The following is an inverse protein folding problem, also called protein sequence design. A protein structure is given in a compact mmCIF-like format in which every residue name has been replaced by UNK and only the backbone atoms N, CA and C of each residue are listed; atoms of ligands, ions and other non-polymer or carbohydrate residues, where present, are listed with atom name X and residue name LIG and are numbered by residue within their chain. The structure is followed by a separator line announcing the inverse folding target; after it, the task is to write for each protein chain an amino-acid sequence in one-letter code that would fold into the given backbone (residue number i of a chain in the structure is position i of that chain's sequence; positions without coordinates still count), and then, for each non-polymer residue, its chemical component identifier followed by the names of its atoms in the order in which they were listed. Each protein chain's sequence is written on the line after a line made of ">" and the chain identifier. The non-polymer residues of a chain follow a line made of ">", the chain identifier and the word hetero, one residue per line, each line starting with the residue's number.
data_IF_627131526295
#
_entry.id   IF_627131526295
#
_cell.length_a   1.000
_cell.length_b   1.000
_cell.length_c   1.000
_cell.angle_alpha   90.00
_cell.angle_beta   90.00
_cell.angle_gamma   90.00
#
_symmetry.space_group_name_H-M   'P 1'
#
loop_
_entity.id
_entity.type
_entity.pdbx_description
1 polymer ?
#
# COMPACT_ATOMS: atom_id res chain seq x y z
N UNK A 1 6.30 14.27 -18.45
CA UNK A 1 6.12 12.64 -19.00
C UNK A 1 6.18 11.83 -17.75
N UNK A 2 4.74 11.44 -17.29
CA UNK A 2 4.39 10.87 -16.14
C UNK A 2 5.38 9.38 -16.37
N UNK A 3 6.12 8.94 -15.31
CA UNK A 3 7.21 8.03 -15.30
C UNK A 3 6.09 6.59 -15.34
N UNK A 4 5.11 6.34 -14.97
CA UNK A 4 3.83 5.52 -14.93
C UNK A 4 3.59 4.88 -16.02
N UNK A 5 3.69 5.80 -16.93
CA UNK A 5 2.61 4.99 -18.27
C UNK A 5 3.59 4.04 -18.60
N UNK A 6 5.04 4.12 -18.91
CA UNK A 6 5.74 2.69 -18.93
C UNK A 6 5.73 1.82 -18.41
N UNK A 7 5.69 1.37 -17.58
CA UNK A 7 5.13 0.36 -16.42
C UNK A 7 4.46 -0.50 -17.05
N UNK A 8 3.43 0.07 -17.11
CA UNK A 8 1.67 -0.85 -17.26
C UNK A 8 1.82 -1.69 -18.83
N UNK A 9 2.66 -0.95 -19.82
CA UNK A 9 2.66 -0.92 -21.44
C UNK A 9 3.34 -2.48 -21.50
N UNK A 10 3.97 -3.08 -20.60
CA UNK A 10 4.59 -4.54 -21.03
C UNK A 10 4.69 -5.49 -19.70
N UNK A 11 4.36 -5.22 -18.76
CA UNK A 11 3.87 -6.03 -17.43
C UNK A 11 2.41 -6.45 -17.41
N UNK A 12 2.68 -7.54 -16.77
CA UNK A 12 1.50 -7.98 -16.48
C UNK A 12 1.40 -8.23 -14.77
N UNK A 13 1.69 -8.10 -14.50
CA UNK A 13 2.28 -8.14 -12.37
C UNK A 13 3.05 -6.56 -12.37
N UNK A 14 2.52 -6.03 -11.56
CA UNK A 14 3.51 -4.93 -10.64
C UNK A 14 3.58 -4.97 -9.55
N UNK A 15 4.93 -4.80 -8.66
CA UNK A 15 4.92 -4.99 -7.51
C UNK A 15 5.46 -3.53 -7.23
N UNK A 16 5.10 -2.37 -6.67
CA UNK A 16 5.77 -1.24 -5.99
C UNK A 16 5.55 -1.25 -4.37
N UNK A 17 6.80 -0.97 -3.77
CA UNK A 17 6.65 -0.29 -2.59
C UNK A 17 7.32 1.35 -2.05
N UNK A 18 6.24 2.01 -1.05
CA UNK A 18 6.51 2.80 -0.66
C UNK A 18 7.14 2.92 0.34
N UNK A 19 7.94 3.10 0.69
CA UNK A 19 9.12 2.77 2.11
C UNK A 19 9.11 4.25 3.35
N UNK A 20 8.50 5.41 2.24
CA UNK A 20 8.75 6.42 2.65
C UNK A 20 8.11 6.64 4.79
N UNK A 21 6.57 6.26 4.65
CA UNK A 21 6.06 6.15 6.40
C UNK A 21 6.90 5.44 7.28
N UNK A 22 7.51 4.15 6.52
CA UNK A 22 7.86 3.27 7.75
C UNK A 22 9.74 3.95 8.10
N UNK A 23 10.10 4.36 7.18
CA UNK A 23 11.77 4.73 7.38
C UNK A 23 11.73 6.25 8.47
N UNK A 24 10.19 7.00 7.99
CA UNK A 24 10.17 8.22 8.85
C UNK A 24 9.74 8.13 10.00
N UNK A 25 8.60 7.32 9.87
CA UNK A 25 7.81 6.57 11.09
C UNK A 25 9.12 6.33 12.43
N UNK A 26 10.33 5.56 11.88
CA UNK A 26 11.25 5.52 12.82
C UNK A 26 12.37 6.74 13.17
N UNK A 27 11.91 7.65 13.25
CA UNK A 27 12.24 8.65 13.35
C UNK A 27 11.81 9.20 14.50
N UNK A 28 10.55 8.97 14.84
CA UNK A 28 9.67 9.55 15.96
C UNK A 28 9.24 11.28 16.34
N UNK A 29 9.50 11.25 15.00
CA UNK A 29 9.10 12.87 14.24
C UNK A 29 7.43 12.85 13.89
N UNK A 30 6.70 13.05 14.81
CA UNK A 30 5.89 13.01 14.09
C UNK A 30 5.05 13.76 12.95
N UNK A 31 5.33 14.95 12.78
CA UNK A 31 5.22 15.85 11.56
C UNK A 31 5.93 15.53 10.44
N UNK A 32 7.20 14.97 10.40
CA UNK A 32 7.56 14.53 9.13
C UNK A 32 6.82 13.15 9.09
N UNK A 33 6.49 12.16 9.42
CA UNK A 33 5.60 11.11 9.39
C UNK A 33 4.31 11.81 8.62
N UNK A 34 3.73 12.43 9.21
CA UNK A 34 2.44 12.78 8.30
C UNK A 34 2.91 13.01 7.16
N UNK A 35 3.56 14.14 7.04
CA UNK A 35 4.39 15.02 5.63
C UNK A 35 4.60 13.47 4.64
N UNK A 36 4.90 12.21 5.46
CA UNK A 36 5.39 11.21 4.44
C UNK A 36 4.27 10.22 3.83
N UNK A 37 3.38 10.26 5.24
CA UNK A 37 2.16 9.83 4.57
C UNK A 37 0.89 10.60 3.24
N UNK A 38 0.94 11.65 3.74
CA UNK A 38 0.49 12.94 2.90
C UNK A 38 0.89 12.54 1.24
N UNK A 39 2.76 12.38 1.30
CA UNK A 39 2.89 12.35 0.00
C UNK A 39 2.98 10.39 -0.42
N UNK A 40 3.07 9.58 0.30
CA UNK A 40 2.36 8.67 0.00
C UNK A 40 1.10 8.68 -0.80
N UNK A 41 0.12 9.06 -0.11
CA UNK A 41 -1.36 8.97 -0.58
C UNK A 41 -1.28 9.73 -2.13
N UNK A 42 -0.60 11.01 -2.43
CA UNK A 42 -0.51 11.17 -3.49
C UNK A 42 -0.21 10.67 -4.57
N UNK A 43 1.21 10.10 -4.29
CA UNK A 43 1.74 8.84 -5.32
C UNK A 43 0.93 8.06 -5.34
N UNK A 44 0.07 7.25 -4.60
CA UNK A 44 -0.09 6.00 -4.67
C UNK A 44 -1.54 6.50 -5.43
N UNK A 45 -2.51 7.02 -5.09
CA UNK A 45 -3.34 7.75 -6.34
C UNK A 45 -3.22 8.19 -7.27
N UNK A 46 -2.02 8.90 -7.96
CA UNK A 46 -1.70 8.67 -8.93
C UNK A 46 -1.45 7.40 -9.98
N UNK A 47 -0.84 6.54 -8.95
CA UNK A 47 0.06 4.95 -9.29
C UNK A 47 -1.52 4.58 -9.98
N UNK A 48 -2.19 4.68 -8.78
CA UNK A 48 -3.62 3.78 -8.92
C UNK A 48 -4.44 4.37 -10.44
N UNK A 49 -4.77 5.31 -10.16
CA UNK A 49 -5.73 6.23 -11.43
C UNK A 49 -5.05 5.55 -12.50
N UNK A 50 -3.26 5.38 -13.01
CA UNK A 50 -2.46 5.16 -14.30
C UNK A 50 -3.12 3.72 -14.33
N UNK A 51 -2.89 3.31 -13.21
CA UNK A 51 -3.35 1.83 -13.32
C UNK A 51 -4.86 1.10 -14.08
N UNK A 52 -5.50 2.02 -13.02
CA UNK A 52 -6.89 1.81 -13.66
C UNK A 52 -7.16 2.27 -15.15
N UNK A 53 -6.63 3.36 -15.66
CA UNK A 53 -6.71 3.84 -17.24
C UNK A 53 -5.88 2.20 -17.98
N UNK A 54 -5.45 1.53 -17.71
CA UNK A 54 -4.14 0.50 -18.42
C UNK A 54 -4.88 -0.68 -18.23
N UNK A 55 -6.52 -1.17 -17.25
CA UNK A 55 -7.31 -1.95 -17.21
C UNK A 55 -6.32 -3.08 -16.31
N UNK A 56 -5.57 -2.89 -15.60
CA UNK A 56 -5.10 -3.33 -14.17
C UNK A 56 -5.96 -3.19 -12.97
N UNK A 57 -6.21 -4.18 -11.96
CA UNK A 57 -6.74 -4.15 -11.01
C UNK A 57 -5.74 -3.68 -9.95
N UNK A 58 -5.79 -2.95 -8.85
CA UNK A 58 -4.88 -1.91 -7.80
C UNK A 58 -5.10 -3.14 -6.60
N UNK A 59 -4.29 -3.78 -6.05
CA UNK A 59 -3.98 -3.93 -4.55
C UNK A 59 -3.11 -3.19 -3.76
N UNK A 60 -3.87 -2.34 -2.52
CA UNK A 60 -2.95 -0.96 -1.84
C UNK A 60 -3.02 -1.83 -0.63
N UNK A 61 -1.76 -2.04 -0.01
CA UNK A 61 -1.77 -2.69 1.41
C UNK A 61 -0.32 -2.45 2.32
N UNK A 62 -0.31 -2.42 3.26
CA UNK A 62 0.50 -2.25 4.24
C UNK A 62 0.98 -3.92 4.50
N UNK A 63 2.72 -3.90 4.61
CA UNK A 63 3.18 -5.38 5.58
C UNK A 63 3.05 -5.38 6.67
N UNK A 64 2.88 -4.15 7.93
CA UNK A 64 3.01 -4.16 8.77
C UNK A 64 2.34 -2.55 9.39
N UNK A 65 2.23 -2.27 10.44
CA UNK A 65 2.09 -1.49 11.11
C UNK A 65 3.34 -0.49 11.45
N UNK A 66 3.35 0.82 11.77
CA UNK A 66 4.20 2.01 12.42
C UNK A 66 3.73 3.39 12.51
N UNK A 67 3.94 3.83 11.59
CA UNK A 67 3.24 5.52 11.83
C UNK A 67 1.73 6.03 12.40
N UNK A 68 0.87 4.68 12.31
CA UNK A 68 -0.34 4.66 13.28
C UNK A 68 -0.53 5.08 14.16
N UNK A 69 1.23 4.47 15.12
CA UNK A 69 1.18 4.99 16.75
C UNK A 69 2.65 5.41 16.57
N UNK A 70 2.83 7.14 16.53
CA UNK A 70 3.71 7.79 16.54
C UNK A 70 4.49 8.07 18.06
N UNK A 71 3.36 7.78 19.12
CA UNK A 71 3.56 8.07 20.41
C UNK A 71 3.12 6.99 21.19
N UNK A 72 4.03 6.61 22.44
CA UNK A 72 3.58 5.76 23.64
C UNK A 72 3.27 6.05 24.53
N UNK A 73 1.95 5.33 25.58
CA UNK A 73 1.35 5.72 26.94
C UNK A 73 1.96 6.45 27.30
N UNK A 74 3.40 6.55 27.77
CA UNK A 74 4.07 7.31 28.68
C UNK A 74 4.98 8.47 27.76
N UNK A 75 4.30 8.81 26.71
CA UNK A 75 4.47 10.46 25.62
C UNK A 75 5.71 10.13 25.52
N UNK A 76 6.44 8.98 25.21
CA UNK A 76 7.59 9.15 24.52
C UNK A 76 7.23 8.93 22.95
N UNK A 77 8.13 9.17 21.89
CA UNK A 77 8.01 8.60 20.70
C UNK A 77 8.21 7.22 20.76
N UNK A 78 6.99 6.67 19.76
CA UNK A 78 7.24 5.11 19.46
C UNK A 78 8.25 5.30 17.96
N UNK A 79 9.22 4.39 17.77
CA UNK A 79 9.89 4.07 16.54
C UNK A 79 9.91 2.83 15.90
N UNK A 80 9.35 2.24 16.75
CA UNK A 80 8.91 0.50 16.73
C UNK A 80 7.78 0.29 15.28
N UNK A 81 7.60 -1.42 14.89
CA UNK A 81 6.74 -1.16 14.22
C UNK A 81 5.58 -1.98 15.49
N UNK A 82 4.74 -1.67 14.86
CA UNK A 82 3.48 -1.99 15.18
C UNK A 82 2.66 -3.89 14.66
N UNK A 83 1.62 -4.37 15.84
CA UNK A 83 1.02 -5.35 15.20
C UNK A 83 -0.40 -4.72 14.74
N UNK A 84 -0.91 -3.57 15.12
CA UNK A 84 -2.10 -2.82 14.41
C UNK A 84 -2.64 -3.88 12.84
N UNK A 85 -3.78 -3.95 12.95
CA UNK A 85 -4.18 -4.35 11.31
C UNK A 85 -4.04 -3.09 10.07
N UNK A 86 -3.61 -3.59 9.11
CA UNK A 86 -3.25 -3.15 8.39
C UNK A 86 -4.45 -3.03 6.93
N UNK A 87 -4.03 -1.72 6.62
CA UNK A 87 -5.28 -1.26 5.73
C UNK A 87 -5.13 -2.22 4.13
N UNK A 88 -6.97 -3.00 3.46
CA UNK A 88 -6.60 -3.73 2.13
C UNK A 88 -7.33 -3.04 1.67
N UNK A 89 -7.31 -2.45 0.11
CA UNK A 89 -8.03 -1.68 -0.75
C UNK A 89 -7.57 -2.30 -1.98
N UNK A 90 -8.73 -2.98 -2.31
CA UNK A 90 -8.92 -3.52 -3.78
C UNK A 90 -9.58 -2.31 -4.42
N UNK A 91 -8.67 -1.87 -5.79
CA UNK A 91 -10.11 -1.36 -6.85
C UNK A 91 -10.14 -2.11 -8.01
N UNK A 92 -10.80 -2.13 -8.86
CA UNK A 92 -11.66 -3.37 -9.54
C UNK A 92 -12.73 -3.19 -10.44
N UNK A 93 -12.62 -3.69 -11.75
CA UNK A 93 -13.77 -3.03 -12.21
C UNK A 93 -15.10 -4.13 -11.97
N UNK A 94 -14.95 -5.03 -11.83
CA UNK A 94 -15.40 -6.45 -11.53
C UNK A 94 -15.87 -7.20 -10.19
N UNK A 95 -14.71 -7.23 -9.25
CA UNK A 95 -14.68 -7.36 -8.21
C UNK A 95 -15.25 -6.22 -6.79
N UNK A 96 -16.34 -6.31 -6.67
CA UNK A 96 -16.98 -5.35 -5.80
C UNK A 96 -16.58 -5.54 -4.56
N UNK A 97 -15.86 -6.49 -3.59
CA UNK A 97 -15.61 -6.80 -2.50
C UNK A 97 -14.75 -7.53 -2.32
N UNK A 98 -13.47 -7.80 -0.80
CA UNK A 98 -12.49 -8.44 -0.89
C UNK A 98 -12.81 -8.41 1.04
N UNK A 99 -12.43 -10.06 1.05
CA UNK A 99 -12.54 -10.04 2.68
C UNK A 99 -11.30 -9.78 3.11
N UNK A 100 -11.69 -9.53 4.61
CA UNK A 100 -10.50 -9.21 5.35
C UNK A 100 -9.72 -10.44 5.58
N UNK A 101 -8.67 -10.81 5.79
CA UNK A 101 -7.29 -11.86 6.00
C UNK A 101 -6.20 -11.66 6.87
N UNK A 102 -5.26 -12.50 6.13
CA UNK A 102 -3.91 -12.70 6.65
C UNK A 102 -2.51 -11.54 5.47
N UNK A 103 -1.58 -11.69 5.39
CA UNK A 103 -0.63 -11.20 4.46
C UNK A 103 -0.75 -12.45 3.12
N UNK A 104 -0.37 -14.08 3.88
CA UNK A 104 -0.10 -14.99 2.95
C UNK A 104 -1.67 -15.26 2.46
N UNK A 105 -2.73 -14.40 2.20
CA UNK A 105 -3.94 -14.51 1.28
C UNK A 105 -3.82 -13.51 0.13
N UNK A 106 -2.67 -12.51 0.11
CA UNK A 106 -2.32 -11.87 -1.05
C UNK A 106 -2.27 -12.53 -2.41
N UNK A 107 -1.34 -13.17 -2.03
CA UNK A 107 -0.62 -13.86 -2.97
C UNK A 107 -1.51 -14.74 -4.00
N UNK A 108 -2.23 -15.38 -3.28
CA UNK A 108 -3.30 -16.45 -3.96
C UNK A 108 -4.53 -15.65 -4.47
N UNK A 109 -4.69 -14.37 -3.79
CA UNK A 109 -6.09 -13.33 -4.34
C UNK A 109 -4.90 -12.69 -5.84
N UNK A 110 -4.20 -12.56 -5.74
CA UNK A 110 -3.40 -11.76 -6.61
C UNK A 110 -3.54 -12.80 -8.10
N UNK A 111 -3.00 -14.28 -7.44
CA UNK A 111 -3.53 -14.91 -8.89
C UNK A 111 -4.93 -15.43 -8.98
N UNK A 112 -5.57 -15.48 -8.38
CA UNK A 112 -7.23 -15.41 -8.77
C UNK A 112 -8.02 -14.36 -9.30
N UNK A 113 -7.04 -13.06 -9.05
CA UNK A 113 -7.62 -11.99 -10.18
C UNK A 113 -7.20 -11.95 -11.66
N UNK A 114 -5.41 -12.91 -11.54
CA UNK A 114 -5.05 -13.09 -13.06
C UNK A 114 -5.91 -14.24 -13.59
N UNK A 115 -6.65 -14.85 -13.26
CA UNK A 115 -7.19 -16.17 -13.62
C UNK A 115 -6.48 -17.54 -13.97
N UNK A 116 -5.09 -17.28 -12.51
CA UNK A 116 -4.38 -18.43 -12.46
C UNK A 116 -4.69 -19.49 -11.15
N UNK A 117 -5.31 -20.23 -11.88
CA UNK A 117 -5.95 -21.48 -11.14
C UNK A 117 -4.56 -22.15 -10.56
N UNK A 118 -4.68 -22.65 -9.46
CA UNK A 118 -3.79 -23.59 -8.86
C UNK A 118 -4.68 -24.99 -7.73
#
# INVERSE_FOLDING_TARGET
>A
MKLGIKLFLNSDFICLNFANPDMVGHTGVFDAAVKACETVDSCAKDVAEAALENDYSVIIIADHGNSEIMINEDGSPNTAHTTSPVPLILLDKDVKSIKSGKLGNIAPTILKLMGIEQ
#
